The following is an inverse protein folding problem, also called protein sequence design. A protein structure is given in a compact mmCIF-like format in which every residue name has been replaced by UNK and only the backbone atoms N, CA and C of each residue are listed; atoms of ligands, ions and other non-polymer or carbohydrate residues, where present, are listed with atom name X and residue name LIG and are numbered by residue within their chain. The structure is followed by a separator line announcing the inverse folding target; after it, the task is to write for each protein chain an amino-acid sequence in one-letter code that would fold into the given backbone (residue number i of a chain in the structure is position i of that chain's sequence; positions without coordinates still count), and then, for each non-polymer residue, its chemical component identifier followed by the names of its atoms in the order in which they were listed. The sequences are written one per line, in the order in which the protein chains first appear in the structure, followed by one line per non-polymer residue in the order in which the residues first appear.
data_IF_053331122752
#
_entry.id   IF_053331122752
#
_cell.length_a   1.000
_cell.length_b   1.000
_cell.length_c   1.000
_cell.angle_alpha   90.00
_cell.angle_beta   90.00
_cell.angle_gamma   90.00
#
_symmetry.space_group_name_H-M   'P 1'
#
loop_
_entity.id
_entity.type
_entity.pdbx_description
1 polymer ?
#
# COMPACT_ATOMS: atom_id res chain seq x y z
N UNK A 1 -17.83 -2.38 1.70
CA UNK A 1 -19.06 -3.12 1.82
C UNK A 1 -18.35 -4.25 1.02
N UNK A 2 -18.51 -3.97 -0.06
CA UNK A 2 -18.77 -5.04 -1.43
C UNK A 2 -16.95 -5.83 -1.50
N UNK A 3 -16.31 -5.48 -0.88
CA UNK A 3 -14.92 -6.61 -0.67
C UNK A 3 -15.29 -7.49 0.82
N UNK A 4 -15.53 -7.21 1.44
CA UNK A 4 -16.04 -7.87 2.65
C UNK A 4 -17.09 -8.67 2.41
N UNK A 5 -18.11 -8.21 1.66
CA UNK A 5 -18.99 -9.12 0.95
C UNK A 5 -18.89 -10.07 0.18
N UNK A 6 -17.90 -10.08 -0.48
CA UNK A 6 -17.50 -11.47 -1.78
C UNK A 6 -16.77 -12.31 -1.31
N UNK A 7 -16.20 -11.46 0.17
CA UNK A 7 -15.25 -12.57 1.19
C UNK A 7 -16.46 -13.61 2.01
N UNK A 8 -17.59 -12.85 2.97
CA UNK A 8 -18.26 -13.30 3.55
C UNK A 8 -19.24 -14.62 3.28
N UNK A 9 -19.82 -14.08 1.59
CA UNK A 9 -20.64 -15.27 1.59
C UNK A 9 -20.16 -16.14 0.44
N UNK A 10 -18.48 -16.56 0.45
CA UNK A 10 -17.86 -17.66 -0.36
C UNK A 10 -17.01 -18.48 1.18
N UNK A 11 -17.02 -17.99 2.09
CA UNK A 11 -17.06 -18.05 3.60
C UNK A 11 -17.50 -19.01 4.25
N UNK A 12 -18.34 -18.40 4.31
CA UNK A 12 -19.65 -18.81 5.87
C UNK A 12 -19.43 -17.90 7.13
N UNK A 13 -18.84 -17.38 7.48
CA UNK A 13 -17.87 -16.35 8.75
C UNK A 13 -18.61 -16.58 9.96
N UNK A 14 -20.52 -16.72 10.06
CA UNK A 14 -20.68 -16.42 11.16
C UNK A 14 -20.53 -16.77 12.88
N UNK A 15 -19.09 -18.05 12.71
CA UNK A 15 -19.11 -18.64 13.94
C UNK A 15 -17.79 -19.01 14.30
N UNK A 16 -16.72 -18.68 13.21
CA UNK A 16 -15.66 -19.23 14.32
C UNK A 16 -14.13 -18.34 12.99
N UNK A 17 -14.40 -17.47 12.22
CA UNK A 17 -13.07 -16.89 12.12
C UNK A 17 -13.41 -14.86 11.46
N UNK A 18 -13.81 -14.38 12.46
CA UNK A 18 -13.59 -12.63 12.72
C UNK A 18 -12.05 -12.03 12.21
N UNK A 19 -10.99 -13.00 11.95
CA UNK A 19 -9.36 -12.76 12.36
C UNK A 19 -9.35 -12.24 10.95
N UNK A 20 -10.22 -12.54 9.70
CA UNK A 20 -9.20 -11.87 8.60
C UNK A 20 -9.70 -10.59 7.90
N UNK A 21 -10.28 -10.12 8.04
CA UNK A 21 -9.96 -8.38 8.37
C UNK A 21 -8.35 -7.76 9.28
N UNK A 22 -8.33 -8.59 10.27
CA UNK A 22 -7.30 -8.42 11.47
C UNK A 22 -5.76 -8.61 11.14
N UNK A 23 -6.15 -10.14 10.07
CA UNK A 23 -4.70 -10.61 9.00
C UNK A 23 -4.99 -9.84 8.19
N UNK A 24 -5.47 -9.06 7.51
CA UNK A 24 -5.21 -8.07 6.35
C UNK A 24 -4.62 -7.08 6.94
N UNK A 25 -5.24 -6.40 8.13
CA UNK A 25 -4.39 -5.45 8.73
C UNK A 25 -2.83 -5.43 9.58
N UNK A 26 -2.71 -6.90 10.04
CA UNK A 26 -1.52 -7.35 11.02
C UNK A 26 -0.70 -7.38 9.12
N UNK A 27 -0.85 -7.64 8.28
CA UNK A 27 0.16 -8.18 6.97
C UNK A 27 0.22 -6.99 6.94
N UNK A 28 -0.77 -6.04 6.85
CA UNK A 28 -0.30 -4.48 6.07
C UNK A 28 0.46 -4.03 7.15
N UNK A 29 0.03 -4.15 8.72
CA UNK A 29 1.30 -3.10 9.39
C UNK A 29 2.66 -4.04 9.37
N UNK A 30 2.77 -5.19 9.65
CA UNK A 30 4.11 -6.06 9.56
C UNK A 30 5.22 -5.67 7.85
N UNK A 31 4.36 -5.70 7.08
CA UNK A 31 4.79 -5.51 5.83
C UNK A 31 5.61 -3.93 5.31
N UNK A 32 4.53 -3.20 6.11
CA UNK A 32 5.09 -1.60 6.24
C UNK A 32 6.77 -1.48 6.63
N UNK A 33 7.17 -1.54 7.76
CA UNK A 33 8.46 -1.37 7.97
C UNK A 33 9.42 -2.57 7.15
N UNK A 34 8.88 -3.75 7.48
CA UNK A 34 9.73 -4.46 5.78
C UNK A 34 10.50 -4.22 4.78
N UNK A 35 9.18 -2.87 4.12
CA UNK A 35 9.05 -2.95 2.92
C UNK A 35 9.75 -1.15 2.79
N UNK A 36 9.81 -0.46 3.93
CA UNK A 36 10.85 0.80 4.17
C UNK A 36 11.95 0.44 4.25
N UNK A 37 12.98 -0.94 4.45
CA UNK A 37 13.97 -1.11 4.86
C UNK A 37 14.65 -1.52 3.84
N UNK A 38 13.92 -2.57 2.70
CA UNK A 38 14.15 -3.31 1.97
C UNK A 38 14.27 -1.88 0.49
N UNK A 39 13.24 -1.10 0.28
CA UNK A 39 13.14 -0.09 -0.60
C UNK A 39 14.16 1.13 -0.51
N UNK A 40 14.72 1.59 0.68
CA UNK A 40 15.48 1.91 1.46
C UNK A 40 16.72 1.68 0.93
N UNK A 41 17.06 0.28 1.04
CA UNK A 41 18.46 -0.11 0.94
C UNK A 41 18.54 -0.27 -1.18
N UNK A 42 17.51 -0.39 -1.49
CA UNK A 42 16.93 -0.61 -3.08
C UNK A 42 17.14 1.42 -3.73
N UNK A 43 17.16 1.97 -3.13
CA UNK A 43 17.27 3.40 -3.70
C UNK A 43 18.41 3.79 -3.20
N UNK A 44 18.94 3.24 -2.06
CA UNK A 44 20.93 3.44 -2.03
C UNK A 44 21.50 3.15 -3.24
N UNK A 45 21.08 2.24 -3.87
CA UNK A 45 22.23 0.89 -4.69
C UNK A 45 21.45 1.48 -6.25
N UNK A 46 19.83 1.28 -6.52
CA UNK A 46 19.66 1.14 -7.82
C UNK A 46 19.53 2.59 -8.50
N UNK A 47 19.60 3.85 -7.47
CA UNK A 47 19.29 5.13 -8.43
C UNK A 47 18.01 5.50 -8.23
N UNK A 48 17.44 6.88 -7.84
CA UNK A 48 16.07 7.63 -7.61
C UNK A 48 15.26 7.25 -8.74
N UNK A 49 15.56 7.24 -10.19
CA UNK A 49 14.49 6.92 -11.25
C UNK A 49 14.20 5.48 -11.39
N UNK A 50 15.45 4.72 -11.38
CA UNK A 50 14.50 3.25 -11.32
C UNK A 50 14.29 3.00 -10.24
N UNK A 51 14.32 3.16 -9.43
CA UNK A 51 13.50 2.85 -7.74
C UNK A 51 11.96 2.92 -7.97
N UNK A 52 11.81 4.04 -8.50
CA UNK A 52 10.48 4.68 -8.56
C UNK A 52 9.72 3.27 -9.54
N UNK A 53 10.30 3.35 -10.70
CA UNK A 53 9.75 2.62 -11.49
C UNK A 53 9.98 1.07 -10.69
N UNK A 54 10.95 0.42 -10.15
CA UNK A 54 10.64 -0.55 -9.83
C UNK A 54 9.43 -1.09 -8.62
N UNK A 55 9.43 -0.12 -7.61
CA UNK A 55 8.35 -0.28 -6.60
C UNK A 55 6.94 -0.14 -7.56
N UNK A 56 6.59 0.97 -8.55
CA UNK A 56 5.38 0.62 -9.08
C UNK A 56 5.21 -0.70 -9.85
N UNK A 57 6.14 -1.32 -10.83
CA UNK A 57 5.96 -2.51 -10.97
C UNK A 57 5.53 -3.67 -10.27
N UNK A 58 6.65 -3.61 -9.04
CA UNK A 58 5.93 -4.42 -7.39
C UNK A 58 4.50 -4.57 -7.22
N UNK A 59 3.90 -2.88 -7.09
CA UNK A 59 2.52 -2.45 -6.43
C UNK A 59 1.60 -3.20 -7.69
N UNK A 60 2.19 -3.02 -8.96
CA UNK A 60 1.09 -3.64 -10.38
C UNK A 60 0.99 -5.28 -9.78
N UNK A 61 2.04 -5.79 -9.56
CA UNK A 61 2.11 -6.94 -9.89
C UNK A 61 1.46 -7.52 -8.58
N UNK A 62 2.10 -6.85 -7.43
CA UNK A 62 0.36 -7.36 -6.16
C UNK A 62 -0.43 -7.41 -6.17
N UNK A 63 -0.66 -6.12 -6.92
CA UNK A 63 -2.30 -6.02 -7.28
C UNK A 63 -3.00 -6.81 -8.13
N UNK A 64 -2.49 -7.00 -9.18
CA UNK A 64 -2.59 -7.81 -9.84
C UNK A 64 -2.94 -9.67 -9.38
N UNK A 65 -2.15 -9.79 -8.96
CA UNK A 65 -2.15 -10.87 -8.16
C UNK A 65 -3.27 -11.28 -6.94
N UNK A 66 -3.79 -10.10 -6.11
CA UNK A 66 -4.66 -9.91 -5.47
C UNK A 66 -5.86 -10.13 -6.20
N UNK A 67 -6.15 -9.55 -7.50
CA UNK A 67 -7.39 -9.80 -8.25
C UNK A 67 -7.74 -11.03 -8.93
N UNK A 68 -6.29 -11.76 -8.95
CA UNK A 68 -6.24 -13.18 -9.40
C UNK A 68 -6.09 -13.93 -8.37
N UNK A 69 -6.23 -14.23 -7.58
CA UNK A 69 -6.25 -14.79 -6.19
C UNK A 69 -7.63 -15.66 -6.15
N UNK A 70 -7.57 -17.05 -6.39
CA UNK A 70 -8.42 -17.80 -5.81
C UNK A 70 -8.57 -18.69 -4.50
N UNK A 71 -7.01 -18.54 -3.54
CA UNK A 71 -6.98 -19.15 -3.06
C UNK A 71 -6.46 -18.41 -1.90
N UNK A 72 -6.97 -18.90 -0.29
CA UNK A 72 -6.93 -17.59 0.65
C UNK A 72 -5.52 -17.42 1.24
N UNK A 73 -4.31 -17.97 1.08
CA UNK A 73 -2.95 -17.87 1.74
C UNK A 73 -2.14 -16.92 -0.13
N UNK A 74 -2.82 -17.02 -1.02
CA UNK A 74 -2.43 -15.91 -2.10
C UNK A 74 -2.90 -14.68 -1.85
N UNK A 75 -4.11 -14.73 -1.36
CA UNK A 75 -4.78 -13.12 -0.85
C UNK A 75 -4.00 -12.84 0.17
N UNK A 76 -4.02 -13.81 0.88
CA UNK A 76 -3.23 -13.11 2.22
C UNK A 76 -1.66 -12.23 1.89
N UNK A 77 -0.52 -13.08 1.23
CA UNK A 77 0.26 -13.24 0.61
C UNK A 77 0.44 -11.97 -0.32
N UNK A 78 -0.41 -11.68 -1.15
CA UNK A 78 -0.46 -9.83 -1.39
C UNK A 78 -0.66 -9.00 -0.82
N UNK A 79 -1.46 -9.37 -0.01
CA UNK A 79 -1.72 -8.03 0.86
C UNK A 79 -0.41 -7.91 1.85
N UNK A 80 0.29 -8.74 1.89
CA UNK A 80 1.70 -8.85 2.63
C UNK A 80 2.19 -7.67 1.83
N UNK A 81 3.36 -8.16 0.57
CA UNK A 81 2.93 -7.74 -0.20
C UNK A 81 2.49 -5.90 -1.00
N UNK A 82 1.77 -5.73 -1.06
CA UNK A 82 0.55 -4.60 -1.18
C UNK A 82 1.25 -3.81 -0.15
N UNK A 83 1.38 -4.26 1.45
CA UNK A 83 1.36 -3.30 2.45
C UNK A 83 3.34 -3.34 2.42
N UNK A 84 4.10 -4.20 1.63
CA UNK A 84 5.17 -3.63 1.66
C UNK A 84 5.55 -2.47 0.76
N UNK A 85 4.96 -2.56 -0.02
CA UNK A 85 4.84 -1.35 -1.18
C UNK A 85 4.50 0.31 -1.07
N UNK A 86 3.20 0.07 -0.10
CA UNK A 86 2.47 1.47 0.35
C UNK A 86 3.46 2.66 0.97
N UNK A 87 4.30 1.91 1.76
CA UNK A 87 5.13 3.23 2.29
C UNK A 87 6.10 3.78 1.26
N UNK A 88 6.66 2.46 0.74
CA UNK A 88 7.52 2.43 -0.65
C UNK A 88 7.37 3.74 -1.38
N UNK A 89 5.85 3.97 -1.57
CA UNK A 89 5.48 4.30 -2.99
C UNK A 89 5.07 5.75 -2.19
N UNK A 90 4.61 5.99 -0.95
CA UNK A 90 4.68 7.50 -0.64
C UNK A 90 6.13 8.13 -0.40
N UNK A 91 6.95 7.28 0.13
CA UNK A 91 8.72 7.55 0.84
C UNK A 91 9.14 8.06 -0.80
N UNK A 92 9.48 7.45 -1.51
CA UNK A 92 9.93 8.04 -2.91
C UNK A 92 9.78 9.02 -3.36
N UNK A 93 8.49 9.53 -4.01
CA UNK A 93 8.19 11.05 -4.77
C UNK A 93 8.75 11.94 -3.82
N UNK A 94 8.27 11.92 -2.10
CA UNK A 94 8.28 12.99 -1.07
C UNK A 94 10.13 13.36 -1.24
N UNK A 95 10.91 12.41 -1.26
CA UNK A 95 11.90 12.68 -1.39
C UNK A 95 12.10 13.00 -2.53
N UNK A 96 12.08 12.62 -3.19
CA UNK A 96 12.10 13.40 -4.87
C UNK A 96 12.05 14.92 -4.55
N UNK A 97 10.95 15.31 -4.21
CA UNK A 97 10.39 16.43 -3.96
C UNK A 97 11.09 17.46 -3.19
N UNK A 98 11.28 16.58 -1.99
CA UNK A 98 12.35 17.39 -0.74
C UNK A 98 13.74 17.73 -1.69
N UNK A 99 14.32 16.78 -2.73
CA UNK A 99 15.97 17.00 -3.22
C UNK A 99 15.41 18.56 -4.61
N UNK A 100 14.23 18.57 -5.05
CA UNK A 100 14.18 19.43 -6.05
C UNK A 100 13.64 20.89 -5.16
N UNK A 101 12.68 20.88 -4.05
CA UNK A 101 12.65 22.14 -3.30
C UNK A 101 13.18 22.47 -2.41
N UNK A 102 14.84 21.94 -2.08
CA UNK A 102 15.55 22.49 -1.08
C UNK A 102 15.12 22.30 0.29
N UNK A 103 16.02 22.56 1.45
CA UNK A 103 15.80 22.23 3.09
C UNK A 103 14.50 23.67 3.15
N UNK A 104 14.38 24.99 2.59
CA UNK A 104 13.38 25.99 3.02
C UNK A 104 12.22 25.19 2.83
N UNK A 105 11.36 24.88 2.20
CA UNK A 105 9.57 24.45 2.06
C UNK A 105 9.21 22.90 2.05
N UNK A 106 10.33 22.41 3.14
CA UNK A 106 10.01 20.55 3.21
C UNK A 106 8.77 20.76 3.98
N UNK A 107 8.30 21.52 5.00
CA UNK A 107 6.98 21.47 5.67
C UNK A 107 5.70 21.99 4.61
N UNK A 108 6.09 22.84 3.80
CA UNK A 108 4.93 22.45 3.01
C UNK A 108 4.73 22.08 1.86
N UNK A 109 5.95 20.83 1.48
CA UNK A 109 5.52 19.66 0.98
C UNK A 109 5.03 18.73 1.21
N UNK A 110 5.43 18.44 2.78
CA UNK A 110 4.96 17.37 3.65
C UNK A 110 3.15 17.86 3.86
N UNK A 111 2.76 19.15 3.71
CA UNK A 111 1.44 19.45 4.43
C UNK A 111 0.39 18.87 2.93
N UNK A 112 1.03 19.25 1.72
CA UNK A 112 0.74 18.74 0.44
C UNK A 112 0.32 17.45 0.20
N UNK A 113 1.25 16.83 0.78
CA UNK A 113 1.30 15.19 0.75
C UNK A 113 0.08 14.57 1.33
N UNK A 114 -0.13 15.41 3.03
CA UNK A 114 -0.82 14.92 3.68
C UNK A 114 -2.56 15.19 3.18
N UNK A 115 -2.26 16.06 2.50
CA UNK A 115 -4.15 16.81 2.23
C UNK A 115 -4.51 16.16 1.16
N UNK A 116 -3.42 15.76 0.01
CA UNK A 116 -3.45 14.72 -1.13
C UNK A 116 -3.69 13.05 -0.68
N UNK A 117 -3.46 12.99 0.52
CA UNK A 117 -3.81 11.38 1.08
C UNK A 117 -5.32 11.78 1.76
N UNK A 118 -5.46 12.32 2.38
CA UNK A 118 -6.48 12.61 2.92
C UNK A 118 -7.54 12.72 2.17
N UNK A 119 -7.71 13.53 0.85
CA UNK A 119 -8.59 13.88 0.04
C UNK A 119 -8.75 12.51 -0.79
N UNK A 120 -7.40 11.46 -1.03
CA UNK A 120 -7.73 9.89 -1.84
C UNK A 120 -8.61 9.27 -0.99
N UNK A 121 -8.52 9.37 0.10
CA UNK A 121 -9.16 8.20 1.03
C UNK A 121 -10.71 9.10 1.29
N UNK A 122 -10.72 10.21 1.01
CA UNK A 122 -12.38 10.79 1.04
C UNK A 122 -12.86 10.18 0.02
N UNK A 123 -12.17 10.56 -1.43
CA UNK A 123 -12.48 9.84 -2.88
C UNK A 123 -12.89 8.27 -2.68
N UNK A 124 -12.11 7.29 -2.42
CA UNK A 124 -11.55 5.97 -2.08
C UNK A 124 -13.17 5.77 -1.33
N UNK A 125 -13.53 6.19 0.25
CA UNK A 125 -14.48 6.28 0.43
C UNK A 125 -16.05 6.78 -0.14
N UNK A 126 -16.20 7.51 -0.54
CA UNK A 126 -16.99 7.66 -1.56
C UNK A 126 -17.46 6.97 -2.90
N UNK A 127 -16.28 6.46 -3.84
CA UNK A 127 -16.93 5.54 -4.98
C UNK A 127 -16.87 3.97 -3.92
N UNK A 128 -16.54 3.46 -2.61
CA UNK A 128 -17.28 2.09 -2.04
C UNK A 128 -18.70 2.40 -1.31
N UNK A 129 -18.98 3.68 -1.77
CA UNK A 129 -20.52 4.01 -1.36
C UNK A 129 -21.26 3.42 -2.35
N UNK A 130 -21.04 3.86 -3.57
CA UNK A 130 -21.61 3.57 -4.62
C UNK A 130 -21.75 2.06 -5.06
#
# INVERSE_FOLDING_TARGET
RSFEVVLDYQYNLVCEYDIYPTLGLVALNTGGPVGVYLFGLLNDRAGRRTSYFSCLATLLLGSFMTAASSNFAMWAFSRVIVGLTIPAVYQIPFIIALELVGPNYRSFVTVMTCTFYTCGLMMLAGVTYL
#
